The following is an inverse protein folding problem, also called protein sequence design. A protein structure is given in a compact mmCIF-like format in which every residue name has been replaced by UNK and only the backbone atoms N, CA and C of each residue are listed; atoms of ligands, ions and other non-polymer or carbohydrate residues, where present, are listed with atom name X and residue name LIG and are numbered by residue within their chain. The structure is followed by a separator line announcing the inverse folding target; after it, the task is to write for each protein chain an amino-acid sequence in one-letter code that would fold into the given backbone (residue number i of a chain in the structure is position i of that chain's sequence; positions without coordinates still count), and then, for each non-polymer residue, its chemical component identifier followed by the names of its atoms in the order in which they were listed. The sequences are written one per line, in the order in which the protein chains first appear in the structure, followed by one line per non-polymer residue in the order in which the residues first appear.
data_IF_401001333652
#
_entry.id   IF_401001333652
#
_cell.length_a   1.000
_cell.length_b   1.000
_cell.length_c   1.000
_cell.angle_alpha   90.00
_cell.angle_beta   90.00
_cell.angle_gamma   90.00
#
_symmetry.space_group_name_H-M   'P 1'
#
loop_
_entity.id
_entity.type
_entity.pdbx_description
1 polymer ?
#
# COMPACT_ATOMS: atom_id res chain seq x y z
N UNK A 1 -4.59 -0.52 2.83
CA UNK A 1 -4.45 0.07 1.05
C UNK A 1 -5.57 -0.69 0.30
N UNK A 2 -6.35 -0.11 -0.10
CA UNK A 2 -7.58 -0.53 -0.30
C UNK A 2 -8.19 0.79 -1.70
N UNK A 3 -8.11 1.40 -1.20
CA UNK A 3 -9.18 3.05 -1.90
C UNK A 3 -8.18 4.05 -2.81
N UNK A 4 -6.34 3.65 -2.45
CA UNK A 4 -5.50 4.30 -3.42
C UNK A 4 -5.23 5.42 -2.74
N UNK A 5 -5.15 5.79 -1.57
CA UNK A 5 -5.06 6.66 -0.60
C UNK A 5 -4.35 6.22 0.14
N UNK A 6 -2.99 7.01 0.95
CA UNK A 6 -2.37 6.45 2.00
C UNK A 6 -3.01 6.78 2.98
N UNK A 7 -4.19 6.49 4.35
CA UNK A 7 -4.69 7.47 5.30
C UNK A 7 -4.30 6.98 6.48
N UNK A 8 -4.96 7.25 8.03
CA UNK A 8 -4.74 6.65 9.42
C UNK A 8 -5.34 5.17 9.54
N UNK A 9 -6.74 4.74 8.17
CA UNK A 9 -6.97 3.36 7.90
C UNK A 9 -5.60 2.29 7.75
N UNK A 10 -5.06 2.80 7.15
CA UNK A 10 -4.02 2.09 6.43
C UNK A 10 -2.77 1.92 7.34
N UNK A 11 -2.58 2.74 8.44
CA UNK A 11 -1.76 3.36 9.51
C UNK A 11 -2.40 2.09 10.89
N UNK A 12 -3.71 2.29 11.13
CA UNK A 12 -4.12 1.23 12.20
C UNK A 12 -4.20 -0.27 11.37
N UNK A 13 -4.22 -0.97 10.03
CA UNK A 13 -4.16 -1.99 9.53
C UNK A 13 -2.48 -2.45 9.56
N UNK A 14 -1.82 -1.67 9.06
CA UNK A 14 -0.36 -1.90 9.82
C UNK A 14 0.29 -2.32 11.10
N UNK A 15 -0.29 -1.42 11.84
CA UNK A 15 -0.23 -1.67 13.35
C UNK A 15 -0.75 -2.68 14.12
N UNK A 16 -1.39 -3.17 14.02
CA UNK A 16 -2.51 -4.27 13.99
C UNK A 16 -1.43 -5.79 13.25
N UNK A 17 -1.36 -5.95 11.54
CA UNK A 17 -0.48 -6.28 11.45
C UNK A 17 0.78 -7.13 12.28
N UNK A 18 1.73 -5.39 12.62
CA UNK A 18 2.82 -5.26 12.98
C UNK A 18 2.43 -6.12 14.56
N UNK A 19 1.51 -5.84 15.58
CA UNK A 19 0.96 -6.60 16.40
C UNK A 19 0.99 -8.24 16.61
N UNK A 20 0.75 -8.67 15.39
CA UNK A 20 0.52 -10.15 15.46
C UNK A 20 1.35 -10.81 14.56
N UNK A 21 2.57 -10.05 14.59
CA UNK A 21 4.07 -10.84 13.41
C UNK A 21 3.45 -11.05 12.31
N UNK A 22 2.53 -10.47 11.41
CA UNK A 22 2.10 -10.81 10.03
C UNK A 22 3.44 -10.96 9.08
N UNK A 23 3.39 -12.53 8.19
CA UNK A 23 5.06 -12.79 7.37
C UNK A 23 4.54 -12.68 6.32
N UNK A 24 5.01 -12.85 5.12
CA UNK A 24 5.08 -13.02 3.67
C UNK A 24 4.71 -11.60 3.16
N UNK A 25 3.86 -11.55 1.47
CA UNK A 25 3.52 -10.54 1.05
C UNK A 25 2.67 -10.13 1.56
N UNK A 26 1.88 -9.32 2.51
CA UNK A 26 0.86 -8.94 2.54
C UNK A 26 1.18 -7.46 2.56
N UNK A 27 -0.08 -6.60 2.08
CA UNK A 27 -0.31 -5.19 1.99
C UNK A 27 0.23 -4.43 2.68
N UNK A 28 0.70 -4.82 3.93
CA UNK A 28 0.91 -3.97 5.23
C UNK A 28 2.22 -3.94 5.63
N UNK A 29 3.00 -5.06 4.47
CA UNK A 29 4.89 -5.35 3.89
C UNK A 29 4.90 -4.26 2.83
N UNK A 30 5.15 -3.09 3.25
CA UNK A 30 5.44 -1.80 1.97
C UNK A 30 6.71 -1.92 1.61
N UNK A 31 8.01 -2.61 2.93
CA UNK A 31 9.53 -2.32 2.53
C UNK A 31 10.27 -3.36 1.66
N UNK A 32 8.92 -4.67 1.63
CA UNK A 32 9.20 -5.93 0.62
C UNK A 32 9.92 -6.82 1.35
N UNK A 33 10.22 -7.14 2.41
CA UNK A 33 10.77 -7.48 3.52
C UNK A 33 10.18 -8.92 3.89
N UNK A 34 8.58 -9.06 3.53
CA UNK A 34 8.12 -10.16 4.17
C UNK A 34 7.72 -10.11 5.75
N UNK A 35 8.26 -9.05 6.00
CA UNK A 35 7.95 -8.88 7.81
C UNK A 35 7.09 -8.02 8.18
N UNK A 36 5.71 -7.88 8.53
CA UNK A 36 5.21 -6.85 9.10
C UNK A 36 5.80 -6.22 10.39
N UNK A 37 6.49 -5.00 10.41
CA UNK A 37 7.06 -4.28 11.87
C UNK A 37 6.66 -2.93 12.06
N UNK A 38 7.35 -2.35 12.90
CA UNK A 38 7.91 -0.88 13.30
C UNK A 38 8.54 -0.19 11.70
N UNK A 39 9.01 -0.67 11.23
CA UNK A 39 9.47 0.15 9.88
C UNK A 39 8.56 0.64 9.02
N UNK A 40 7.52 -0.77 8.72
CA UNK A 40 5.87 -0.37 8.15
C UNK A 40 5.53 0.51 8.28
N UNK A 41 5.46 0.66 9.86
CA UNK A 41 4.59 1.12 10.44
C UNK A 41 4.93 2.83 10.27
N UNK A 42 6.34 2.82 10.13
CA UNK A 42 6.95 4.23 9.92
C UNK A 42 6.90 5.01 8.64
N UNK A 43 6.50 3.97 7.65
CA UNK A 43 6.72 4.14 6.59
C UNK A 43 5.48 4.64 6.27
N UNK A 44 4.51 3.95 6.60
CA UNK A 44 2.89 4.64 6.25
C UNK A 44 2.58 5.56 7.06
N UNK A 45 3.17 5.67 8.32
CA UNK A 45 2.72 7.13 9.04
C UNK A 45 3.51 8.21 8.07
N UNK A 46 4.44 8.15 8.08
CA UNK A 46 5.08 9.25 7.25
C UNK A 46 4.29 9.71 6.07
N UNK A 47 3.79 8.93 5.19
CA UNK A 47 2.91 9.13 3.86
C UNK A 47 1.65 9.76 4.15
N UNK A 48 1.49 9.09 5.19
CA UNK A 48 -0.35 9.83 5.55
C UNK A 48 0.42 11.08 6.23
N UNK A 49 1.23 11.60 6.69
CA UNK A 49 1.63 12.84 7.32
C UNK A 49 2.03 13.91 6.06
N UNK A 50 2.30 13.05 4.85
CA UNK A 50 2.95 14.07 4.11
C UNK A 50 1.76 14.41 2.51
N UNK A 51 0.22 13.38 3.51
CA UNK A 51 -0.35 13.32 2.25
C UNK A 51 -0.23 13.12 0.65
N UNK A 52 0.52 11.54 1.09
CA UNK A 52 1.07 10.94 0.10
C UNK A 52 -0.01 10.03 -0.43
N UNK A 53 -0.40 9.92 -1.95
CA UNK A 53 -1.53 9.37 -2.62
C UNK A 53 -0.56 8.25 -3.82
N UNK A 54 -1.02 6.71 -3.54
CA UNK A 54 -0.87 6.08 -4.59
C UNK A 54 -0.98 6.47 -5.94
N UNK A 55 -0.33 6.51 -6.66
CA UNK A 55 -0.20 6.75 -8.56
C UNK A 55 0.03 5.13 -8.81
N UNK A 56 -1.20 4.64 -9.19
CA UNK A 56 -1.06 3.53 -10.14
C UNK A 56 -0.96 3.38 -11.14
N UNK A 57 -0.50 2.65 -12.71
CA UNK A 57 -1.02 2.55 -13.62
C UNK A 57 -2.14 2.74 -14.18
N UNK A 58 -3.02 3.17 -14.59
CA UNK A 58 -4.13 3.38 -15.21
C UNK A 58 -4.09 2.39 -16.38
N UNK A 59 -4.59 1.21 -15.88
CA UNK A 59 -4.62 0.30 -17.24
C UNK A 59 -4.72 0.63 -18.41
N UNK A 60 -4.15 0.99 -19.18
CA UNK A 60 -4.42 1.29 -20.22
C UNK A 60 -4.50 -0.06 -21.10
N UNK A 61 -5.73 -0.67 -21.18
CA UNK A 61 -6.15 -1.83 -22.02
C UNK A 61 -5.94 -0.89 -23.61
N UNK A 62 -5.05 -1.11 -24.15
CA UNK A 62 -4.28 -1.03 -25.46
C UNK A 62 -5.70 -1.95 -26.65
N UNK A 63 -6.81 -1.43 -25.87
CA UNK A 63 -8.09 -1.80 -27.22
C UNK A 63 -7.76 -1.02 -28.93
N UNK A 64 -7.17 -2.11 -29.99
CA UNK A 64 -6.55 -2.17 -30.77
C UNK A 64 -8.04 -1.33 -31.54
N UNK A 65 -7.96 0.08 -32.07
CA UNK A 65 -8.70 0.36 -33.07
C UNK A 65 -8.58 -0.51 -34.11
N UNK A 66 -9.18 -1.56 -34.59
CA UNK A 66 -9.72 -1.99 -35.49
C UNK A 66 -10.26 -1.00 -36.45
N UNK A 67 -10.25 -0.26 -37.72
CA UNK A 67 -10.88 0.74 -38.00
C UNK A 67 -11.63 -0.17 -39.10
N UNK A 68 -12.69 -0.59 -39.61
CA UNK A 68 -13.80 -1.43 -40.57
C UNK A 68 -13.44 -0.49 -41.70
#
# INVERSE_FOLDING_TARGET
MKDGVIDGTDLGQANNDASNYFTGYVRSDVNGDRIVDASDVMIISNNVFKYVTTMKPSSFTGGILINP
#
